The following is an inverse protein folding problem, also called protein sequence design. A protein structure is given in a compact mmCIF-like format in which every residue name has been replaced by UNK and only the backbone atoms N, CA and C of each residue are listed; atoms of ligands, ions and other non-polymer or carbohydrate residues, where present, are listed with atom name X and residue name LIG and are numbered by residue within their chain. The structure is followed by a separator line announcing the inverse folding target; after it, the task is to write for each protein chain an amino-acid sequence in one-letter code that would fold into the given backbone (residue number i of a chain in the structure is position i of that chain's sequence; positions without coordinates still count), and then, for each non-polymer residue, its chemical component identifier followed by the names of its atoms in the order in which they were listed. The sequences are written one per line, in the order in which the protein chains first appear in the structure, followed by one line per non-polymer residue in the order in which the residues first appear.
data_IF_712126622177
#
_entry.id   IF_712126622177
#
_cell.length_a   1.000
_cell.length_b   1.000
_cell.length_c   1.000
_cell.angle_alpha   90.00
_cell.angle_beta   90.00
_cell.angle_gamma   90.00
#
_symmetry.space_group_name_H-M   'P 1'
#
loop_
_entity.id
_entity.type
_entity.pdbx_description
1 polymer ?
#
# COMPACT_ATOMS: atom_id res chain seq x y z
N UNK A 1 -18.74 -36.78 62.87
CA UNK A 1 -19.49 -36.31 62.25
C UNK A 1 -18.17 -35.71 61.05
N UNK A 2 -18.27 -36.56 60.05
CA UNK A 2 -17.22 -36.24 58.89
C UNK A 2 -17.26 -35.34 57.95
N UNK A 3 -16.89 -33.72 57.87
CA UNK A 3 -17.57 -33.27 56.73
C UNK A 3 -16.81 -33.54 55.28
N UNK A 4 -17.20 -34.26 54.37
CA UNK A 4 -16.70 -34.20 53.38
C UNK A 4 -16.39 -32.85 52.29
N UNK A 5 -15.15 -32.30 52.33
CA UNK A 5 -14.86 -31.23 50.81
C UNK A 5 -15.42 -31.40 49.57
N UNK A 6 -16.89 -31.13 49.10
CA UNK A 6 -16.67 -30.92 47.78
C UNK A 6 -15.66 -30.61 47.12
N UNK A 7 -15.30 -30.83 46.23
CA UNK A 7 -14.22 -30.40 45.34
C UNK A 7 -15.01 -29.95 43.53
N UNK A 8 -15.17 -28.65 44.27
CA UNK A 8 -15.78 -27.81 42.31
C UNK A 8 -14.63 -28.05 41.45
N UNK A 9 -14.94 -28.96 41.06
CA UNK A 9 -13.90 -28.49 39.48
C UNK A 9 -14.53 -27.49 38.70
N UNK A 10 -13.78 -26.86 38.66
CA UNK A 10 -14.13 -25.53 37.14
C UNK A 10 -13.94 -25.99 35.97
N UNK A 11 -14.90 -26.50 35.08
CA UNK A 11 -14.65 -26.49 33.87
C UNK A 11 -14.53 -25.40 33.37
N UNK A 12 -13.06 -25.52 32.91
CA UNK A 12 -12.83 -24.29 31.56
C UNK A 12 -13.03 -24.84 30.57
N UNK A 13 -14.30 -24.14 30.17
CA UNK A 13 -14.83 -23.89 28.66
C UNK A 13 -13.58 -23.23 28.02
N UNK A 14 -12.86 -23.86 27.17
CA UNK A 14 -12.76 -22.60 26.07
C UNK A 14 -12.90 -21.98 25.50
N UNK A 15 -13.38 -20.45 25.39
CA UNK A 15 -13.93 -19.75 24.64
C UNK A 15 -13.38 -19.82 23.45
N UNK A 16 -13.75 -20.77 22.57
CA UNK A 16 -13.44 -20.95 20.88
C UNK A 16 -14.00 -19.26 20.90
N UNK A 17 -13.07 -18.06 20.31
CA UNK A 17 -13.70 -16.88 20.02
C UNK A 17 -14.00 -17.59 18.49
N UNK A 18 -14.73 -17.21 17.91
CA UNK A 18 -15.33 -17.57 16.22
C UNK A 18 -14.17 -16.96 15.26
N UNK A 19 -13.50 -17.78 14.61
CA UNK A 19 -12.51 -17.51 13.13
C UNK A 19 -13.70 -16.35 12.34
N UNK A 20 -12.27 -15.48 11.72
CA UNK A 20 -13.33 -15.22 10.18
C UNK A 20 -14.09 -16.17 9.70
N UNK A 21 -15.23 -15.28 9.64
CA UNK A 21 -16.26 -16.08 8.33
C UNK A 21 -15.85 -16.00 6.96
N UNK A 22 -16.39 -16.25 6.42
CA UNK A 22 -16.61 -16.01 4.56
C UNK A 22 -16.76 -14.76 4.38
N UNK A 23 -17.38 -14.57 4.64
CA UNK A 23 -18.62 -13.58 4.71
C UNK A 23 -18.11 -12.18 5.53
N UNK A 24 -17.88 -12.10 6.23
CA UNK A 24 -16.98 -11.47 7.62
C UNK A 24 -15.80 -11.15 6.77
N UNK A 25 -14.83 -12.10 5.88
CA UNK A 25 -13.71 -11.71 5.41
C UNK A 25 -13.78 -11.06 4.00
N UNK A 26 -14.99 -11.37 3.34
CA UNK A 26 -15.29 -11.14 2.17
C UNK A 26 -15.77 -9.64 1.95
N UNK A 27 -16.76 -9.23 3.78
CA UNK A 27 -16.63 -7.49 4.15
C UNK A 27 -15.58 -6.69 4.53
N UNK A 28 -14.51 -7.18 4.77
CA UNK A 28 -13.43 -7.01 5.15
C UNK A 28 -12.77 -6.49 4.19
N UNK A 29 -12.21 -7.36 3.17
CA UNK A 29 -11.39 -7.13 1.81
C UNK A 29 -12.52 -6.06 0.96
N UNK A 30 -13.56 -6.15 1.06
CA UNK A 30 -14.23 -5.07 0.17
C UNK A 30 -14.26 -3.63 0.94
N UNK A 31 -14.12 -3.78 2.37
CA UNK A 31 -13.67 -2.11 3.59
C UNK A 31 -12.59 -1.55 3.35
N UNK A 32 -11.74 -2.39 3.25
CA UNK A 32 -10.05 -1.90 2.33
C UNK A 32 -10.34 -1.53 0.99
N UNK A 33 -11.09 -2.39 0.10
CA UNK A 33 -10.76 -1.44 -0.88
C UNK A 33 -11.97 0.00 -1.18
N UNK A 34 -12.93 0.32 -0.37
CA UNK A 34 -13.46 1.12 -0.04
C UNK A 34 -13.05 2.01 0.70
N UNK A 35 -12.10 2.04 1.75
CA UNK A 35 -11.42 2.72 2.56
C UNK A 35 -12.45 3.06 3.92
N UNK A 36 -13.36 1.82 4.17
CA UNK A 36 -14.16 1.83 5.12
C UNK A 36 -13.37 1.34 6.28
N UNK A 37 -12.58 2.19 6.89
CA UNK A 37 -11.46 1.17 7.96
C UNK A 37 -12.23 1.27 9.26
N UNK A 38 -13.32 2.02 10.02
CA UNK A 38 -14.06 1.54 10.87
C UNK A 38 -14.87 0.63 10.58
N UNK A 39 -15.40 0.02 9.75
CA UNK A 39 -16.20 -1.10 9.60
C UNK A 39 -15.57 -2.66 9.59
N UNK A 40 -14.28 -2.09 8.96
CA UNK A 40 -13.33 -3.35 8.89
C UNK A 40 -12.41 -3.74 10.24
N UNK A 41 -12.53 -2.77 10.96
CA UNK A 41 -12.16 -3.09 11.89
C UNK A 41 -13.06 -3.68 12.95
N UNK A 42 -13.91 -2.91 12.84
CA UNK A 42 -15.00 -4.07 14.01
C UNK A 42 -15.37 -5.62 13.44
N UNK A 43 -15.55 -5.57 12.22
CA UNK A 43 -15.51 -7.27 11.86
C UNK A 43 -14.38 -7.88 11.82
N UNK A 44 -13.12 -7.15 12.29
CA UNK A 44 -11.76 -8.27 12.50
C UNK A 44 -11.62 -8.37 14.30
N UNK A 45 -12.71 -7.42 14.49
CA UNK A 45 -12.61 -7.31 16.16
C UNK A 45 -12.65 -8.90 16.85
N UNK A 46 -13.55 -9.75 16.90
CA UNK A 46 -13.95 -11.01 17.30
C UNK A 46 -12.81 -11.93 16.71
N UNK A 47 -12.00 -12.01 15.43
CA UNK A 47 -11.19 -13.14 14.69
C UNK A 47 -9.50 -12.84 15.69
N UNK A 48 -9.56 -11.64 15.78
CA UNK A 48 -8.17 -10.73 16.04
C UNK A 48 -8.41 -10.66 17.69
N UNK A 49 -9.16 -11.47 18.42
CA UNK A 49 -9.04 -10.91 19.92
C UNK A 49 -7.56 -12.01 20.75
N UNK A 50 -7.23 -11.24 21.84
CA UNK A 50 -5.80 -12.25 22.49
C UNK A 50 -5.53 -13.59 22.19
N UNK A 51 -6.88 -14.07 22.38
CA UNK A 51 -6.37 -15.88 22.35
C UNK A 51 -7.12 -16.54 21.03
N UNK A 52 -7.13 -15.64 19.56
CA UNK A 52 -7.51 -16.00 18.31
C UNK A 52 -6.32 -16.60 17.67
N UNK A 53 -6.23 -17.74 16.92
CA UNK A 53 -4.85 -18.17 16.36
C UNK A 53 -5.45 -18.11 14.72
N UNK A 54 -6.23 -16.51 14.22
CA UNK A 54 -6.34 -16.80 12.70
C UNK A 54 -5.28 -15.74 11.73
N UNK A 55 -4.51 -16.81 11.58
CA UNK A 55 -3.31 -15.78 10.56
C UNK A 55 -4.09 -14.58 9.56
N UNK A 56 -5.21 -15.32 8.62
CA UNK A 56 -6.04 -14.67 7.78
C UNK A 56 -6.03 -13.25 9.15
N UNK A 57 -6.82 -13.19 9.66
CA UNK A 57 -7.50 -12.24 10.22
C UNK A 57 -6.78 -11.30 11.00
N UNK A 58 -5.06 -11.25 11.53
CA UNK A 58 -4.18 -11.09 11.63
C UNK A 58 -3.62 -10.21 9.99
N UNK A 59 -3.60 -10.79 9.22
CA UNK A 59 -3.09 -10.60 7.88
C UNK A 59 -4.16 -9.05 7.82
N UNK A 60 -4.80 -9.08 7.74
CA UNK A 60 -6.31 -8.23 7.00
C UNK A 60 -6.45 -6.97 8.21
N UNK A 61 -6.32 -7.30 9.43
CA UNK A 61 -5.71 -5.94 10.20
C UNK A 61 -4.67 -5.64 9.89
N UNK A 62 -3.00 -5.82 9.88
CA UNK A 62 -2.47 -5.79 9.34
C UNK A 62 -2.57 -4.39 8.15
N UNK A 63 -3.19 -4.73 7.42
CA UNK A 63 -3.81 -4.02 5.91
C UNK A 63 -4.38 -3.07 6.00
N UNK A 64 -5.40 -3.26 7.26
CA UNK A 64 -6.49 -1.78 8.04
C UNK A 64 -5.20 -0.87 8.73
N UNK A 65 -4.22 -1.75 9.44
CA UNK A 65 -3.09 -0.32 10.01
C UNK A 65 -2.64 -0.13 9.43
N UNK A 66 -2.09 -0.32 8.25
CA UNK A 66 -1.27 0.28 7.24
C UNK A 66 -2.11 1.41 6.37
N UNK A 67 -3.50 1.22 6.12
CA UNK A 67 -4.38 2.42 5.13
C UNK A 67 -4.36 3.16 6.69
N UNK A 68 -4.26 3.07 7.93
CA UNK A 68 -4.56 4.15 9.25
C UNK A 68 -3.37 4.78 9.18
N UNK A 69 -2.35 4.11 8.90
CA UNK A 69 -0.90 4.70 9.24
C UNK A 69 -0.27 4.62 10.90
N UNK A 70 -0.96 3.55 10.80
CA UNK A 70 -0.49 2.77 12.41
C UNK A 70 0.58 1.51 12.50
N UNK A 71 1.56 2.25 11.73
CA UNK A 71 2.71 1.25 11.79
C UNK A 71 3.29 0.28 12.78
N UNK A 72 3.60 0.83 14.31
CA UNK A 72 3.10 -0.42 14.75
C UNK A 72 2.69 -1.75 15.20
N UNK A 73 0.85 -1.30 15.05
CA UNK A 73 0.14 -2.31 14.75
C UNK A 73 -0.35 -2.98 13.86
N UNK A 74 0.47 -2.72 12.70
CA UNK A 74 0.38 -2.76 11.07
C UNK A 74 1.70 -4.05 11.91
N UNK A 75 2.71 -3.61 12.04
CA UNK A 75 3.97 -4.87 12.35
C UNK A 75 4.13 -5.83 13.49
N UNK A 76 3.20 -5.32 14.28
CA UNK A 76 2.59 -6.27 15.44
C UNK A 76 1.81 -7.20 14.66
N UNK A 77 0.75 -7.10 14.17
CA UNK A 77 -0.47 -8.41 13.32
C UNK A 77 0.35 -8.73 12.47
N UNK A 78 0.93 -8.11 11.20
CA UNK A 78 1.83 -8.57 10.64
C UNK A 78 2.88 -9.99 10.76
N UNK A 79 3.64 -9.54 11.79
CA UNK A 79 4.52 -10.55 12.53
C UNK A 79 3.57 -11.85 12.93
N UNK A 80 2.45 -11.47 13.83
CA UNK A 80 1.37 -12.10 14.53
C UNK A 80 0.76 -13.30 13.38
N UNK A 81 0.62 -12.70 12.22
CA UNK A 81 0.08 -13.57 10.75
C UNK A 81 1.07 -14.92 10.14
N UNK A 82 2.47 -13.90 10.09
CA UNK A 82 3.55 -14.93 9.70
C UNK A 82 3.89 -16.01 10.81
N UNK A 83 3.74 -15.75 11.83
CA UNK A 83 3.77 -16.48 13.16
C UNK A 83 2.62 -17.72 13.29
N UNK A 84 1.56 -17.47 12.91
CA UNK A 84 0.63 -18.41 12.69
C UNK A 84 0.94 -19.48 11.63
N UNK A 85 0.90 -18.42 10.33
CA UNK A 85 1.12 -19.26 9.32
C UNK A 85 2.07 -19.00 8.57
N UNK A 86 3.32 -19.46 8.57
CA UNK A 86 4.69 -19.09 8.02
C UNK A 86 4.92 -19.71 7.15
N UNK A 87 3.80 -20.00 6.19
CA UNK A 87 4.19 -20.87 4.70
C UNK A 87 3.27 -19.97 4.21
N UNK A 88 2.46 -18.91 4.05
CA UNK A 88 1.41 -17.94 3.38
C UNK A 88 2.60 -17.32 3.07
N UNK A 89 3.22 -16.93 1.79
CA UNK A 89 3.63 -15.63 0.92
C UNK A 89 2.72 -14.77 1.03
N UNK A 90 1.66 -14.56 1.13
CA UNK A 90 1.44 -13.10 1.41
C UNK A 90 1.31 -12.98 2.83
N UNK A 91 1.49 -13.41 3.66
CA UNK A 91 1.52 -12.87 5.09
C UNK A 91 3.02 -12.42 5.14
N UNK A 92 3.91 -12.99 4.37
CA UNK A 92 5.45 -12.39 4.29
C UNK A 92 5.02 -11.10 3.51
N UNK A 93 4.45 -10.81 2.48
CA UNK A 93 4.57 -9.87 1.75
C UNK A 93 4.54 -8.44 2.67
N UNK A 94 2.90 -8.83 3.22
CA UNK A 94 2.65 -7.66 3.76
C UNK A 94 3.19 -7.24 5.11
N UNK A 95 3.95 -8.82 5.58
CA UNK A 95 4.59 -8.09 6.66
C UNK A 95 6.14 -7.39 6.63
N UNK A 96 6.59 -7.61 5.07
CA UNK A 96 7.81 -6.71 4.49
C UNK A 96 7.21 -5.10 4.15
N UNK A 97 5.74 -4.97 3.50
CA UNK A 97 5.36 -3.79 3.57
C UNK A 97 5.26 -2.88 4.51
N UNK A 98 4.73 -3.92 5.79
CA UNK A 98 4.40 -2.81 7.06
C UNK A 98 5.46 -2.56 7.72
N UNK A 99 6.45 -3.44 7.43
CA UNK A 99 8.19 -3.22 7.97
C UNK A 99 8.58 -2.00 6.98
N UNK A 100 8.55 -1.73 6.15
CA UNK A 100 9.22 -1.17 5.37
C UNK A 100 8.72 0.50 5.31
N UNK A 101 7.34 0.75 5.22
CA UNK A 101 6.90 1.77 5.94
C UNK A 101 6.94 2.12 6.67
N UNK A 102 7.33 1.22 8.36
CA UNK A 102 7.99 1.39 9.54
C UNK A 102 9.32 2.52 9.24
N UNK A 103 9.96 1.33 8.73
CA UNK A 103 11.55 1.90 8.49
C UNK A 103 11.65 3.23 7.99
N UNK A 104 10.60 3.43 6.90
CA UNK A 104 10.84 5.36 6.64
C UNK A 104 10.75 6.44 7.50
N UNK A 105 10.05 5.73 8.43
CA UNK A 105 9.79 6.54 9.85
C UNK A 105 10.59 6.87 11.09
N UNK A 106 11.80 5.91 11.09
CA UNK A 106 12.14 6.29 12.35
C UNK A 106 13.68 6.36 11.93
N UNK A 107 14.45 6.39 13.01
CA UNK A 107 15.99 7.09 12.67
C UNK A 107 16.61 6.08 12.22
N UNK A 108 17.83 6.50 11.62
CA UNK A 108 18.55 5.76 10.28
C UNK A 108 18.97 4.21 11.35
N UNK A 109 19.60 4.80 12.34
CA UNK A 109 19.93 3.11 13.02
C UNK A 109 18.65 2.33 13.22
N UNK A 110 17.44 2.92 13.41
CA UNK A 110 16.62 1.31 13.53
C UNK A 110 15.95 1.01 12.35
N UNK A 111 16.10 1.86 11.29
CA UNK A 111 15.92 1.73 9.54
C UNK A 111 16.47 0.47 9.23
N UNK A 112 17.95 1.02 9.73
CA UNK A 112 18.77 -0.37 9.53
C UNK A 112 18.27 -1.58 9.99
N UNK A 113 18.41 -1.79 10.97
CA UNK A 113 17.82 -3.37 11.27
C UNK A 113 16.23 -3.91 10.83
N UNK A 114 15.33 -2.50 10.30
CA UNK A 114 13.67 -3.00 9.87
C UNK A 114 14.54 -3.40 8.74
N UNK A 115 14.93 -2.38 7.70
CA UNK A 115 15.47 -2.47 6.33
C UNK A 115 15.87 -4.18 6.27
N UNK A 116 16.88 -4.88 6.50
CA UNK A 116 17.19 -5.96 6.58
C UNK A 116 15.92 -7.17 6.94
N UNK A 117 15.37 -7.08 7.83
CA UNK A 117 13.77 -7.68 8.28
C UNK A 117 13.22 -7.65 6.58
N UNK A 118 12.76 -6.41 6.68
CA UNK A 118 12.12 -6.02 5.29
C UNK A 118 12.34 -7.05 4.02
N UNK A 119 14.13 -7.46 3.62
CA UNK A 119 14.50 -8.23 2.59
C UNK A 119 13.96 -9.24 3.31
N UNK A 120 14.12 -10.17 4.17
CA UNK A 120 14.27 -11.21 4.55
C UNK A 120 12.64 -11.53 4.42
N UNK A 121 11.71 -10.83 4.63
CA UNK A 121 10.04 -11.27 4.57
C UNK A 121 9.82 -11.03 3.09
N UNK A 122 10.46 -10.24 1.54
CA UNK A 122 10.26 -9.85 0.55
C UNK A 122 10.64 -11.52 -0.10
N UNK A 123 12.16 -11.68 0.48
CA UNK A 123 12.70 -13.10 -0.17
C UNK A 123 11.98 -14.32 0.50
N UNK A 124 11.30 -14.69 1.34
CA UNK A 124 10.65 -15.37 2.12
C UNK A 124 9.20 -15.88 1.19
N UNK A 125 8.40 -14.26 1.14
CA UNK A 125 7.45 -14.23 -0.07
C UNK A 125 7.80 -14.87 -1.38
N UNK A 126 8.55 -14.54 -2.19
CA UNK A 126 9.24 -15.10 -3.36
C UNK A 126 9.76 -16.39 -3.49
N UNK A 127 10.41 -16.82 -2.12
CA UNK A 127 10.43 -18.37 -1.78
C UNK A 127 9.16 -19.15 -2.15
N UNK A 128 8.14 -19.03 -1.35
CA UNK A 128 7.41 -19.45 -0.72
C UNK A 128 6.09 -19.64 -2.08
N UNK A 129 5.85 -18.38 -2.71
CA UNK A 129 5.44 -18.53 -4.11
C UNK A 129 6.23 -17.70 -5.46
N UNK A 130 7.18 -18.47 -6.05
CA UNK A 130 8.17 -17.43 -7.46
C UNK A 130 7.25 -16.98 -8.45
N UNK A 131 5.78 -17.02 -8.52
CA UNK A 131 5.17 -16.90 -9.19
C UNK A 131 3.53 -15.66 -8.75
N UNK A 132 4.10 -14.72 -7.72
CA UNK A 132 3.60 -13.65 -6.95
C UNK A 132 4.17 -12.89 -7.24
N UNK A 133 3.68 -12.07 -8.13
CA UNK A 133 3.74 -10.96 -8.96
C UNK A 133 4.55 -9.92 -8.35
N UNK A 134 3.55 -9.54 -7.03
CA UNK A 134 3.74 -8.38 -6.32
C UNK A 134 4.88 -8.50 -5.46
N UNK A 135 4.76 -9.54 -4.86
CA UNK A 135 5.99 -9.86 -3.80
C UNK A 135 7.45 -10.00 -5.03
N UNK A 136 7.35 -10.21 -6.09
CA UNK A 136 8.66 -10.43 -7.06
C UNK A 136 8.89 -8.61 -7.17
N UNK A 137 7.45 -7.85 -7.68
CA UNK A 137 7.86 -6.38 -7.92
C UNK A 137 8.10 -5.74 -6.63
N UNK A 138 7.94 -6.40 -5.13
CA UNK A 138 8.18 -5.68 -4.32
C UNK A 138 9.51 -5.83 -3.84
N UNK A 139 10.05 -7.20 -4.05
CA UNK A 139 11.75 -7.46 -3.77
C UNK A 139 12.43 -6.88 -4.71
N UNK A 140 12.04 -6.77 -5.87
CA UNK A 140 13.04 -6.12 -7.18
C UNK A 140 13.02 -4.32 -6.76
N UNK A 141 11.53 -3.85 -6.26
CA UNK A 141 12.53 -2.31 -5.51
C UNK A 141 13.07 -2.08 -4.51
N UNK A 142 12.54 -3.42 -3.94
CA UNK A 142 13.87 -3.23 -2.89
C UNK A 142 15.01 -3.47 -2.88
N UNK A 143 16.07 -3.77 -3.91
CA UNK A 143 16.85 -4.45 -4.45
C UNK A 143 17.41 -3.48 -5.26
N UNK A 144 16.47 -2.32 -6.16
CA UNK A 144 16.98 -1.20 -6.35
C UNK A 144 17.06 0.02 -5.70
N UNK A 145 16.40 0.06 -4.89
CA UNK A 145 16.44 1.44 -3.90
C UNK A 145 17.16 0.86 -2.77
N UNK A 146 17.39 0.07 -1.78
CA UNK A 146 17.56 -0.21 -0.84
C UNK A 146 19.70 0.09 -0.85
N UNK A 147 20.18 0.76 0.46
CA UNK A 147 21.83 0.46 0.26
C UNK A 147 22.28 -0.66 0.11
N UNK A 148 23.62 -1.05 -0.50
CA UNK A 148 24.17 -2.06 -0.43
C UNK A 148 24.54 -3.12 1.21
N UNK A 149 24.64 -2.25 2.14
CA UNK A 149 24.62 -2.41 3.30
C UNK A 149 23.59 -3.15 3.89
N UNK A 150 22.61 -2.64 3.74
CA UNK A 150 20.65 -3.54 4.14
C UNK A 150 20.28 -4.86 2.96
N UNK A 151 21.71 -5.40 1.87
CA UNK A 151 21.35 -6.08 1.33
C UNK A 151 20.71 -5.60 -0.07
N UNK A 152 20.86 -4.39 -0.77
CA UNK A 152 20.09 -4.05 -1.97
C UNK A 152 21.22 -4.62 -2.67
N UNK A 153 20.95 -3.96 -4.34
CA UNK A 153 21.82 -4.46 -5.59
C UNK A 153 21.12 -4.44 -6.29
N UNK A 154 21.57 -3.78 -7.42
CA UNK A 154 21.06 -3.57 -8.82
C UNK A 154 21.16 -5.03 -9.73
N UNK A 155 22.32 -5.91 -9.38
CA UNK A 155 22.49 -6.84 -10.35
C UNK A 155 21.12 -7.49 -9.61
N UNK A 156 20.98 -7.80 -8.31
CA UNK A 156 20.16 -8.74 -7.90
C UNK A 156 18.56 -8.48 -8.18
N UNK A 157 18.60 -7.51 -8.17
CA UNK A 157 17.34 -6.66 -8.68
C UNK A 157 16.92 -6.71 -10.28
N UNK A 158 17.71 -7.05 -11.30
CA UNK A 158 18.14 -7.70 -12.69
C UNK A 158 17.46 -8.68 -12.70
N UNK A 159 17.64 -10.35 -11.75
CA UNK A 159 17.90 -10.93 -11.42
C UNK A 159 16.32 -11.60 -11.23
N UNK A 160 16.06 -10.69 -10.13
CA UNK A 160 14.68 -10.69 -10.08
C UNK A 160 13.24 -10.11 -11.31
N UNK A 161 14.14 -9.13 -12.07
CA UNK A 161 13.22 -8.32 -12.94
C UNK A 161 12.98 -10.01 -14.17
N UNK A 162 14.23 -10.64 -14.58
CA UNK A 162 14.02 -11.51 -15.11
C UNK A 162 13.39 -13.01 -14.53
N UNK A 163 12.93 -12.92 -13.23
CA UNK A 163 11.97 -13.72 -12.72
C UNK A 163 10.94 -13.21 -13.16
N UNK A 164 10.36 -11.85 -12.75
CA UNK A 164 9.05 -11.07 -13.06
C UNK A 164 8.69 -11.44 -14.73
N UNK A 165 9.36 -11.22 -15.14
CA UNK A 165 9.11 -11.37 -16.88
C UNK A 165 8.58 -12.49 -17.28
N UNK A 166 8.89 -13.81 -16.95
CA UNK A 166 8.08 -14.90 -17.15
C UNK A 166 6.62 -15.20 -16.45
N UNK A 167 6.40 -14.23 -15.30
CA UNK A 167 4.84 -14.30 -14.39
C UNK A 167 4.25 -13.10 -15.11
N UNK A 168 4.56 -11.71 -14.98
CA UNK A 168 4.11 -10.50 -15.20
C UNK A 168 5.57 -9.35 -16.29
N UNK A 169 5.23 -9.71 -17.74
CA UNK A 169 5.87 -8.79 -18.57
C UNK A 169 5.67 -7.32 -18.49
N UNK A 170 4.96 -6.86 -18.23
CA UNK A 170 4.71 -5.18 -17.85
C UNK A 170 5.16 -4.93 -16.63
N UNK A 171 5.19 -5.52 -15.65
CA UNK A 171 5.79 -5.70 -14.45
C UNK A 171 7.50 -5.37 -14.56
N UNK A 172 7.45 -6.55 -15.05
CA UNK A 172 9.59 -6.74 -15.18
C UNK A 172 9.82 -5.91 -15.99
N UNK A 173 9.25 -5.21 -17.08
CA UNK A 173 9.42 -3.77 -17.87
C UNK A 173 9.84 -2.43 -17.11
N UNK A 174 8.82 -2.13 -15.76
CA UNK A 174 8.43 -1.17 -14.95
C UNK A 174 9.73 -1.25 -14.12
N UNK A 175 9.87 -2.54 -13.46
CA UNK A 175 11.12 -2.64 -12.74
C UNK A 175 12.51 -2.85 -13.20
N UNK A 176 12.52 -2.89 -14.68
CA UNK A 176 13.70 -2.64 -15.93
C UNK A 176 13.68 -0.82 -15.70
N UNK A 177 12.48 -0.42 -15.88
CA UNK A 177 13.10 1.17 -16.20
C UNK A 177 13.56 2.04 -14.91
N UNK A 178 12.75 1.03 -13.59
CA UNK A 178 13.49 1.78 -12.56
C UNK A 178 14.77 1.48 -12.21
N UNK A 179 15.30 0.52 -12.59
CA UNK A 179 16.44 0.15 -12.49
C UNK A 179 17.69 1.04 -13.27
N UNK A 180 16.79 0.71 -14.58
CA UNK A 180 17.86 2.25 -15.53
C UNK A 180 17.86 3.54 -14.96
N UNK A 181 16.77 3.93 -14.23
CA UNK A 181 16.41 5.04 -14.09
C UNK A 181 17.36 5.38 -12.83
N UNK A 182 17.76 4.68 -11.99
CA UNK A 182 18.49 4.37 -10.53
C UNK A 182 20.62 4.59 -11.17
N UNK A 183 20.01 4.09 -12.10
CA UNK A 183 21.45 3.97 -12.74
C UNK A 183 21.78 5.28 -13.70
N UNK A 184 21.12 6.38 -13.38
CA UNK A 184 20.72 7.73 -14.36
C UNK A 184 21.02 7.21 -15.98
N UNK A 185 20.70 6.04 -16.17
CA UNK A 185 20.37 5.86 -17.67
C UNK A 185 19.07 5.93 -18.09
N UNK A 186 18.93 7.49 -18.20
CA UNK A 186 17.33 8.12 -18.85
C UNK A 186 17.09 7.31 -20.17
N UNK A 187 17.54 7.07 -21.26
CA UNK A 187 16.82 6.44 -22.50
C UNK A 187 16.76 5.43 -22.24
N UNK A 188 17.17 4.04 -21.88
CA UNK A 188 16.90 2.88 -21.08
C UNK A 188 15.89 3.06 -20.30
N UNK A 189 15.66 3.67 -19.11
CA UNK A 189 14.84 4.13 -18.58
C UNK A 189 13.36 4.12 -19.17
N UNK A 190 12.76 5.41 -20.04
CA UNK A 190 12.28 5.74 -20.80
C UNK A 190 11.68 4.32 -21.65
N UNK A 191 12.35 4.07 -22.65
CA UNK A 191 11.75 2.73 -23.31
C UNK A 191 11.53 1.82 -22.96
N UNK A 192 12.55 1.31 -21.41
CA UNK A 192 10.89 -0.16 -20.74
C UNK A 192 9.89 0.51 -20.16
N UNK A 193 9.75 2.04 -19.81
CA UNK A 193 8.62 2.14 -19.35
C UNK A 193 7.62 2.03 -20.37
N UNK A 194 8.27 2.49 -21.73
CA UNK A 194 6.99 2.84 -22.89
C UNK A 194 6.95 1.17 -23.28
N UNK A 195 8.16 0.10 -23.15
CA UNK A 195 7.54 -1.42 -23.08
C UNK A 195 6.81 -1.84 -22.09
N UNK A 196 6.82 -1.44 -20.92
CA UNK A 196 5.38 -2.04 -19.56
C UNK A 196 4.00 -1.48 -20.44
N UNK A 197 4.11 -0.19 -20.81
CA UNK A 197 3.05 0.66 -21.45
C UNK A 197 2.60 -0.47 -23.19
N UNK A 198 3.27 -1.02 -23.54
CA UNK A 198 3.39 -1.34 -24.87
C UNK A 198 2.80 -3.03 -24.29
N UNK A 199 3.81 -4.10 -23.27
CA UNK A 199 3.14 -4.88 -22.87
C UNK A 199 1.21 -4.95 -22.43
N UNK A 200 1.15 -3.99 -21.19
CA UNK A 200 -0.34 -3.46 -20.98
C UNK A 200 -1.18 -2.42 -21.67
N UNK A 201 -1.39 -2.52 -22.65
CA UNK A 201 -1.81 -0.74 -22.75
C UNK A 201 -3.11 -0.42 -22.27
N UNK A 202 -3.66 -1.12 -22.00
CA UNK A 202 -4.96 -0.37 -20.79
C UNK A 202 -4.74 -0.56 -19.37
N UNK A 203 -3.34 -0.39 -19.30
CA UNK A 203 -3.22 -0.69 -17.77
C UNK A 203 -2.63 1.32 -17.60
N UNK A 204 -3.47 2.15 -16.80
CA UNK A 204 -3.22 3.60 -16.42
C UNK A 204 -1.62 3.80 -15.81
N UNK A 205 -1.55 2.67 -14.78
CA UNK A 205 -0.74 2.50 -14.11
C UNK A 205 0.97 2.63 -14.35
N UNK A 206 0.72 2.18 -15.90
CA UNK A 206 2.11 2.31 -16.65
C UNK A 206 2.67 3.55 -17.39
N UNK A 207 1.32 4.59 -17.38
CA UNK A 207 1.33 5.62 -17.97
C UNK A 207 1.88 6.56 -16.82
N UNK A 208 1.45 6.18 -16.09
CA UNK A 208 1.49 6.88 -14.62
C UNK A 208 3.29 6.73 -14.06
N UNK A 209 3.65 5.56 -13.98
CA UNK A 209 4.88 5.30 -13.92
C UNK A 209 5.87 5.85 -14.90
N UNK A 210 5.53 6.01 -16.12
CA UNK A 210 6.26 7.20 -17.10
C UNK A 210 6.11 9.00 -16.75
N UNK A 211 4.87 8.87 -16.34
CA UNK A 211 4.41 9.98 -15.91
C UNK A 211 5.58 10.67 -14.68
N UNK A 212 5.26 9.38 -13.63
CA UNK A 212 6.37 9.94 -12.57
C UNK A 212 7.96 10.15 -12.94
N UNK A 213 8.21 9.05 -14.03
CA UNK A 213 9.83 9.46 -14.38
C UNK A 213 10.23 10.78 -15.08
N UNK A 214 9.21 11.49 -15.82
CA UNK A 214 9.27 12.32 -16.28
C UNK A 214 9.48 13.84 -15.43
N UNK A 215 8.30 13.55 -14.18
CA UNK A 215 8.59 14.69 -13.28
C UNK A 215 9.83 14.36 -12.61
N UNK A 216 10.21 13.28 -12.24
CA UNK A 216 11.90 13.43 -11.66
C UNK A 216 12.97 13.74 -12.82
N UNK A 217 12.59 14.18 -13.49
CA UNK A 217 13.41 14.58 -14.82
C UNK A 217 13.20 16.00 -14.97
N UNK A 218 12.60 16.60 -14.09
CA UNK A 218 11.43 18.29 -14.36
C UNK A 218 11.17 18.41 -16.01
N UNK A 219 10.39 17.35 -16.28
CA UNK A 219 9.85 17.24 -17.66
C UNK A 219 8.41 17.40 -17.58
N UNK A 220 7.55 18.66 -17.14
CA UNK A 220 6.59 18.49 -16.97
C UNK A 220 5.72 18.89 -18.04
N UNK A 221 5.79 19.05 -19.15
CA UNK A 221 5.12 18.70 -20.35
C UNK A 221 4.44 17.13 -20.71
N UNK A 222 6.07 16.52 -20.98
CA UNK A 222 5.90 14.85 -21.02
C UNK A 222 5.20 13.74 -19.67
N UNK A 223 5.15 14.30 -19.04
CA UNK A 223 4.27 14.18 -17.33
C UNK A 223 3.23 14.19 -17.69
N UNK A 224 2.60 15.73 -18.24
CA UNK A 224 1.43 15.87 -18.34
C UNK A 224 0.40 14.97 -19.45
N UNK A 225 1.29 14.68 -20.68
CA UNK A 225 1.00 13.93 -21.64
C UNK A 225 0.85 12.23 -20.95
N UNK A 226 1.52 12.35 -20.33
CA UNK A 226 1.96 10.57 -20.16
C UNK A 226 0.44 10.25 -18.94
N UNK A 227 0.15 11.46 -18.09
CA UNK A 227 -0.97 11.46 -16.98
C UNK A 227 -2.27 11.11 -18.21
N UNK A 228 -2.47 12.13 -18.89
CA UNK A 228 -3.77 12.04 -20.03
C UNK A 228 -3.88 10.79 -20.98
N UNK A 229 -2.73 10.52 -21.26
CA UNK A 229 -3.17 8.83 -22.29
C UNK A 229 -2.99 7.70 -21.00
N UNK A 230 -2.61 7.99 -20.03
CA UNK A 230 -2.77 6.66 -19.20
C UNK A 230 -4.40 7.00 -18.44
N UNK A 231 -4.85 8.30 -18.46
CA UNK A 231 -6.20 8.03 -18.09
C UNK A 231 -7.39 7.94 -19.35
N UNK A 232 -7.00 7.86 -20.04
CA UNK A 232 -7.52 7.90 -21.73
C UNK A 232 -7.71 6.18 -21.82
N UNK A 233 -6.88 5.50 -21.59
CA UNK A 233 -6.09 4.02 -22.00
C UNK A 233 -7.01 3.35 -20.85
N UNK A 234 -7.49 3.98 -19.59
CA UNK A 234 -8.66 2.83 -18.95
C UNK A 234 -9.69 3.88 -18.65
N UNK A 235 -10.04 4.25 -19.27
CA UNK A 235 -11.26 5.64 -18.78
C UNK A 235 -11.42 6.18 -17.96
N UNK A 236 -10.49 6.76 -17.25
CA UNK A 236 -10.74 7.20 -16.12
C UNK A 236 -11.00 6.83 -14.59
N UNK A 237 -10.58 5.39 -14.54
CA UNK A 237 -10.77 5.11 -13.18
C UNK A 237 -10.04 4.37 -12.39
N UNK A 238 -10.36 3.99 -10.79
CA UNK A 238 -9.43 3.39 -10.12
C UNK A 238 -8.31 4.44 -9.75
N UNK A 239 -7.23 3.94 -8.92
CA UNK A 239 -6.20 4.86 -8.48
C UNK A 239 -5.34 5.56 -9.23
N UNK A 240 -4.51 5.38 -10.30
CA UNK A 240 -4.56 5.98 -11.41
C UNK A 240 -4.46 7.48 -11.21
N UNK A 241 -6.02 7.67 -10.90
CA UNK A 241 -6.94 9.45 -10.74
C UNK A 241 -6.01 10.10 -9.87
N UNK A 242 -6.00 9.31 -8.65
CA UNK A 242 -4.99 9.85 -7.55
C UNK A 242 -4.43 10.04 -7.77
N UNK A 243 -2.97 8.70 -8.62
CA UNK A 243 -1.60 9.39 -8.50
C UNK A 243 -1.27 10.50 -9.12
N UNK A 244 -2.16 10.58 -10.56
CA UNK A 244 -2.32 11.57 -11.32
C UNK A 244 -2.31 12.67 -11.13
N UNK A 245 -3.13 13.41 -9.60
CA UNK A 245 -3.67 14.02 -8.98
C UNK A 245 -2.31 14.01 -8.32
N UNK A 246 -1.41 13.41 -7.44
CA UNK A 246 -0.55 13.64 -6.88
C UNK A 246 0.74 14.03 -7.26
N UNK A 247 0.78 13.66 -8.44
CA UNK A 247 1.85 13.89 -9.60
C UNK A 247 1.46 15.79 -10.03
N UNK A 248 0.19 16.31 -9.77
CA UNK A 248 0.14 17.50 -10.29
C UNK A 248 0.33 18.20 -9.11
N UNK A 249 -0.51 17.82 -7.95
CA UNK A 249 0.02 18.75 -7.07
C UNK A 249 1.57 18.83 -6.52
N UNK A 250 2.47 17.86 -6.88
CA UNK A 250 3.76 18.12 -6.07
C UNK A 250 4.63 18.72 -7.28
N UNK A 251 4.18 19.05 -8.53
CA UNK A 251 4.62 19.04 -9.32
C UNK A 251 3.72 20.79 -9.65
N UNK A 252 3.16 21.37 -8.96
CA UNK A 252 2.76 22.88 -8.87
C UNK A 252 1.32 22.89 -9.83
N UNK A 253 1.49 22.08 -10.56
CA UNK A 253 0.43 22.06 -12.07
C UNK A 253 -0.78 21.56 -11.82
N UNK A 254 -1.52 22.76 -12.30
CA UNK A 254 -3.21 22.51 -12.36
C UNK A 254 -4.04 21.75 -11.58
N UNK A 255 -4.08 23.02 -10.05
CA UNK A 255 -4.62 21.97 -9.12
C UNK A 255 -5.98 21.63 -9.43
N UNK A 256 -7.12 22.52 -10.65
CA UNK A 256 -7.79 22.33 -10.87
C UNK A 256 -8.65 20.99 -11.18
N UNK A 257 -7.56 20.43 -12.02
CA UNK A 257 -7.50 18.96 -12.51
C UNK A 257 -7.37 17.97 -11.47
N UNK A 258 -6.33 18.35 -10.75
CA UNK A 258 -6.16 17.42 -9.64
C UNK A 258 -7.47 17.47 -8.48
N UNK A 259 -7.91 18.28 -7.87
CA UNK A 259 -9.33 18.18 -7.53
C UNK A 259 -10.55 17.57 -8.24
N UNK A 260 -11.02 17.58 -9.43
CA UNK A 260 -11.72 17.18 -9.97
C UNK A 260 -11.13 15.40 -10.79
N UNK A 261 -9.95 15.45 -10.69
CA UNK A 261 -9.57 13.73 -10.62
C UNK A 261 -10.22 12.83 -9.50
N UNK A 262 -9.65 13.59 -8.00
CA UNK A 262 -9.73 13.28 -7.34
C UNK A 262 -11.53 13.10 -6.24
N UNK A 263 -12.25 14.17 -6.72
CA UNK A 263 -13.67 13.98 -7.40
C UNK A 263 -14.68 12.69 -8.20
N UNK A 264 -13.68 12.30 -9.08
CA UNK A 264 -13.74 11.31 -9.68
C UNK A 264 -13.60 10.28 -9.36
N UNK A 265 -12.76 9.82 -8.70
CA UNK A 265 -12.23 8.50 -7.81
C UNK A 265 -13.05 8.18 -6.12
N UNK A 266 -13.39 9.66 -5.44
CA UNK A 266 -14.28 9.14 -4.80
C UNK A 266 -15.84 9.40 -5.42
N UNK A 267 -15.97 8.96 -6.30
CA UNK A 267 -17.41 9.10 -6.90
C UNK A 267 -17.35 7.61 -7.74
N UNK A 268 -16.46 7.26 -8.17
CA UNK A 268 -15.93 5.51 -8.67
C UNK A 268 -16.67 4.83 -7.68
N UNK A 269 -17.66 3.57 -7.80
CA UNK A 269 -16.73 2.32 -7.67
C UNK A 269 -15.72 1.40 -7.49
N UNK A 270 -14.87 1.98 -8.25
CA UNK A 270 -13.09 1.39 -8.34
C UNK A 270 -12.24 2.23 -7.72
N UNK A 271 -12.15 1.91 -6.07
CA UNK A 271 -11.44 2.48 -5.67
C UNK A 271 -9.94 0.99 -5.05
N UNK A 272 -9.03 1.64 -4.60
CA UNK A 272 -7.90 1.02 -4.27
C UNK A 272 -7.35 1.02 -2.66
N UNK A 273 -7.20 -0.21 -2.39
CA UNK A 273 -6.83 -0.59 -0.91
C UNK A 273 -5.42 0.57 -0.85
N UNK A 274 -4.72 0.54 -1.72
CA UNK A 274 -3.70 1.71 -1.44
C UNK A 274 -3.66 2.98 -1.29
N UNK A 275 -4.98 3.27 -2.40
CA UNK A 275 -5.73 5.05 -2.25
C UNK A 275 -7.09 5.28 -1.71
N UNK A 276 -6.98 4.81 0.13
CA UNK A 276 -8.55 4.65 0.48
C UNK A 276 -9.20 5.67 0.89
N UNK A 277 -10.45 5.90 0.73
CA UNK A 277 -11.10 6.88 0.44
C UNK A 277 -11.17 8.26 1.26
N UNK A 278 -10.38 7.14 2.67
CA UNK A 278 -10.62 8.92 3.48
C UNK A 278 -9.36 9.49 3.65
N UNK A 279 -8.20 9.46 3.30
CA UNK A 279 -7.03 9.75 2.68
C UNK A 279 -7.34 10.43 1.28
N UNK A 280 -7.85 10.32 0.88
CA UNK A 280 -8.30 11.19 -0.42
C UNK A 280 -9.29 12.36 -0.10
N UNK A 281 -10.30 11.79 0.54
CA UNK A 281 -11.14 13.39 0.94
C UNK A 281 -9.80 14.04 2.09
N UNK A 282 -9.39 13.88 2.81
CA UNK A 282 -8.32 14.62 3.21
C UNK A 282 -7.35 15.44 2.16
N UNK A 283 -6.75 14.56 1.25
CA UNK A 283 -6.18 15.22 0.22
C UNK A 283 -7.23 16.09 -0.93
N UNK A 284 -8.25 15.78 -0.90
CA UNK A 284 -9.32 17.13 -1.78
C UNK A 284 -9.09 18.26 -0.42
N UNK A 285 -9.72 17.89 0.50
CA UNK A 285 -9.86 18.87 1.33
C UNK A 285 -8.77 20.22 1.68
N UNK A 286 -7.35 19.21 1.71
CA UNK A 286 -5.81 20.40 1.61
C UNK A 286 -6.06 21.40 0.51
N UNK A 287 -6.39 20.85 -0.96
CA UNK A 287 -6.36 21.09 -2.24
C UNK A 287 -7.06 22.26 -2.14
N UNK A 288 -8.88 22.03 -1.90
CA UNK A 288 -9.57 23.10 -1.89
C UNK A 288 -9.22 24.14 -0.63
N UNK A 289 -8.83 23.88 0.47
CA UNK A 289 -8.28 24.78 1.38
C UNK A 289 -7.33 25.63 0.67
N UNK A 290 -6.48 25.07 0.26
CA UNK A 290 -4.82 25.79 -0.39
C UNK A 290 -5.80 27.18 -1.63
N UNK A 291 -7.01 26.66 -2.52
CA UNK A 291 -7.71 27.31 -3.10
C UNK A 291 -8.87 28.61 -2.61
N UNK A 292 -9.14 28.44 -1.36
CA UNK A 292 -10.24 29.27 -0.69
C UNK A 292 -10.98 28.58 -0.34
N UNK A 293 -11.55 27.71 -0.67
CA UNK A 293 -13.00 27.23 -1.04
C UNK A 293 -12.96 25.60 0.67
N UNK A 294 -12.93 26.78 1.80
CA UNK A 294 -13.34 26.41 2.82
C UNK A 294 -14.30 25.10 3.70
N UNK A 295 -15.39 25.78 2.85
CA UNK A 295 -16.42 25.07 3.26
C UNK A 295 -16.94 23.75 2.12
N UNK A 296 -16.22 23.29 1.52
CA UNK A 296 -15.67 22.48 0.43
C UNK A 296 -14.82 21.34 1.32
N UNK A 297 -13.88 21.92 1.78
CA UNK A 297 -12.50 21.20 2.53
C UNK A 297 -13.20 20.93 3.88
N UNK A 298 -14.19 21.54 4.69
CA UNK A 298 -14.99 21.17 5.68
C UNK A 298 -15.72 19.98 5.12
N UNK A 299 -16.58 20.12 4.62
CA UNK A 299 -17.23 18.66 4.20
C UNK A 299 -16.49 17.66 3.97
N UNK A 300 -15.61 17.71 3.16
CA UNK A 300 -14.72 16.29 2.59
C UNK A 300 -13.88 16.25 4.30
N UNK A 301 -13.89 16.47 4.85
CA UNK A 301 -12.92 15.84 6.31
C UNK A 301 -14.02 15.73 6.80
N UNK A 302 -15.41 16.00 7.15
CA UNK A 302 -16.71 15.09 7.78
C UNK A 302 -16.69 13.88 6.97
N UNK A 303 -16.78 13.85 5.78
CA UNK A 303 -16.56 12.32 5.10
C UNK A 303 -15.50 11.61 5.31
N UNK A 304 -14.07 11.77 5.68
CA UNK A 304 -13.21 10.69 6.06
C UNK A 304 -13.74 10.86 7.39
N UNK A 305 -14.09 11.27 7.89
CA UNK A 305 -14.33 11.34 9.80
C UNK A 305 -15.65 9.63 10.28
N UNK A 306 -16.32 10.22 8.63
CA UNK A 306 -17.34 9.16 8.42
C UNK A 306 -17.16 7.89 8.07
N UNK A 307 -16.26 7.56 7.90
CA UNK A 307 -15.56 6.13 7.48
C UNK A 307 -14.41 5.47 8.22
N UNK A 308 -13.59 6.30 8.84
CA UNK A 308 -12.04 6.51 9.31
C UNK A 308 -12.46 7.46 10.57
N UNK A 309 -12.93 7.19 11.87
CA UNK A 309 -12.86 8.25 12.87
C UNK A 309 -11.98 7.76 13.18
N UNK A 310 -11.31 6.67 13.87
CA UNK A 310 -9.88 6.07 14.08
C UNK A 310 -8.50 6.89 13.39
N UNK A 311 -8.93 7.61 12.60
CA UNK A 311 -7.67 8.14 11.94
C UNK A 311 -7.35 9.67 11.99
N UNK A 312 -5.88 9.44 12.71
CA UNK A 312 -5.29 10.94 13.04
C UNK A 312 -4.57 11.14 12.13
N UNK A 313 -4.16 11.81 11.31
CA UNK A 313 -3.37 11.80 10.31
C UNK A 313 -2.34 12.67 11.21
N UNK A 314 -0.84 11.65 11.17
CA UNK A 314 0.42 12.25 11.38
C UNK A 314 1.29 13.30 11.00
N UNK A 315 1.05 14.54 11.61
CA UNK A 315 1.52 16.06 11.35
C UNK A 315 2.63 15.98 10.06
N UNK A 316 3.15 14.79 9.78
CA UNK A 316 4.04 15.24 8.87
C UNK A 316 3.58 15.79 7.55
N UNK A 317 2.17 15.08 7.17
CA UNK A 317 1.45 15.30 5.70
C UNK A 317 1.65 17.02 5.80
N UNK A 318 1.11 17.38 6.79
CA UNK A 318 1.09 19.41 6.36
C UNK A 318 2.84 19.76 6.01
N UNK A 319 3.56 19.29 6.26
CA UNK A 319 5.36 19.87 5.80
C UNK A 319 6.17 19.20 4.70
N UNK A 320 5.43 18.26 3.99
CA UNK A 320 6.78 17.76 3.05
C UNK A 320 6.21 18.54 1.57
N UNK A 321 5.75 19.62 1.85
CA UNK A 321 5.40 20.83 0.68
C UNK A 321 6.49 21.73 0.67
N UNK A 322 7.36 21.78 1.20
CA UNK A 322 8.86 22.28 1.30
C UNK A 322 9.76 21.75 1.82
N UNK A 323 10.61 21.46 0.66
CA UNK A 323 11.82 21.38 -0.06
C UNK A 323 12.38 20.47 -1.14
#
# INVERSE_FOLDING_TARGET
MRISPLLLIALWIPLNLPALTPESRTDVIHDLQQGHADHALELLQPATAASSNDAEAQQLLCRVALQLERWNDAVNACQKAVALDPNSSENHLWCGRALGEKANRVSFLKAYGLAKKVKAEFEAAVALDPRNAEALSDLGEYYTEAPAIVGGGKDKATDVAAKLDAVDRARAEELRGRIAASNKDTAAAEQHFRDAIAASPRSASYWIALASFYQKQNDLLRMQVAIHSGLDANGGRGEPLVDAAHLLTRSGQDPQTAIRLLRQYLASPDKSEDEPAFRVHLLLADLLNKQGDTEDAAREIQASTAIASVYHPTKQVATNTGR
#
